data_IF_387687222120
#
_entry.id   IF_387687222120
#
_cell.length_a   1.000
_cell.length_b   1.000
_cell.length_c   1.000
_cell.angle_alpha   90.00
_cell.angle_beta   90.00
_cell.angle_gamma   90.00
#
_symmetry.space_group_name_H-M   'P 1'
#
loop_
_entity.id
_entity.type
_entity.pdbx_description
1 polymer ?
#
# COMPACT_ATOMS: atom_id res chain seq x y z
N UNK A 1 -27.94 -3.58 35.88
CA UNK A 1 -27.12 -4.54 35.60
C UNK A 1 -26.49 -4.29 33.79
N UNK A 2 -25.61 -3.16 33.52
CA UNK A 2 -25.17 -2.81 31.84
C UNK A 2 -25.04 -4.07 31.04
N UNK A 3 -25.88 -4.27 30.27
CA UNK A 3 -25.17 -5.32 29.22
C UNK A 3 -23.63 -5.54 28.82
N UNK A 4 -22.76 -6.27 29.02
CA UNK A 4 -21.69 -6.35 28.34
C UNK A 4 -21.54 -5.92 26.97
N UNK A 5 -20.68 -5.40 26.39
CA UNK A 5 -20.60 -5.05 24.92
C UNK A 5 -21.08 -6.58 24.22
N UNK A 6 -21.53 -6.82 23.20
CA UNK A 6 -21.54 -7.66 22.52
C UNK A 6 -20.27 -7.59 21.62
N UNK A 7 -19.25 -8.42 21.98
CA UNK A 7 -18.51 -8.79 21.09
C UNK A 7 -18.66 -9.51 19.40
N UNK A 8 -18.34 -8.69 18.61
CA UNK A 8 -18.57 -9.12 16.99
C UNK A 8 -18.05 -10.78 16.85
N UNK A 9 -18.58 -11.66 15.90
CA UNK A 9 -18.81 -13.03 15.90
C UNK A 9 -17.37 -13.67 15.35
N UNK A 10 -16.41 -12.14 14.59
CA UNK A 10 -15.21 -12.63 14.06
C UNK A 10 -14.05 -11.67 14.68
N UNK A 11 -14.00 -11.55 15.51
CA UNK A 11 -13.33 -10.87 16.51
C UNK A 11 -11.96 -11.74 16.66
N UNK A 12 -12.60 -12.72 17.25
CA UNK A 12 -11.52 -13.71 17.87
C UNK A 12 -10.66 -14.61 16.19
N UNK A 13 -10.95 -14.16 14.75
CA UNK A 13 -10.53 -14.18 13.75
C UNK A 13 -9.28 -13.28 13.58
N UNK A 14 -10.28 -11.83 13.76
CA UNK A 14 -8.67 -10.81 12.91
C UNK A 14 -8.32 -11.20 14.49
N UNK A 15 -8.19 -10.99 15.61
CA UNK A 15 -7.35 -10.75 16.62
C UNK A 15 -6.57 -11.51 16.87
N UNK A 16 -6.34 -12.84 16.36
CA UNK A 16 -4.96 -13.53 15.69
C UNK A 16 -4.60 -13.15 14.68
N UNK A 17 -5.54 -12.86 13.21
CA UNK A 17 -4.50 -12.45 12.45
C UNK A 17 -3.76 -11.21 12.56
N UNK A 18 -4.38 -10.29 13.33
CA UNK A 18 -3.48 -8.99 13.87
C UNK A 18 -2.50 -9.25 14.66
N UNK A 19 -2.45 -10.51 15.69
CA UNK A 19 -1.27 -11.30 16.38
C UNK A 19 -0.38 -11.74 15.42
N UNK A 20 -0.91 -12.31 14.56
CA UNK A 20 0.27 -13.43 13.44
C UNK A 20 1.03 -12.15 12.83
N UNK A 21 0.63 -11.18 12.53
CA UNK A 21 1.21 -10.33 12.00
C UNK A 21 2.50 -9.77 12.96
N UNK A 22 1.88 -9.42 14.17
CA UNK A 22 2.97 -8.50 15.02
C UNK A 22 3.64 -9.25 15.87
N UNK A 23 3.83 -10.60 15.51
CA UNK A 23 4.52 -11.70 16.04
C UNK A 23 5.79 -12.15 15.15
N UNK A 24 5.33 -11.75 13.93
CA UNK A 24 6.52 -12.02 12.43
C UNK A 24 7.24 -10.67 13.04
N UNK A 25 6.44 -9.29 12.69
CA UNK A 25 7.17 -8.02 13.27
C UNK A 25 8.03 -8.30 14.46
N UNK A 26 8.05 -8.46 15.19
CA UNK A 26 8.44 -8.98 16.21
C UNK A 26 9.78 -9.76 16.50
N UNK A 27 9.62 -10.73 15.68
CA UNK A 27 10.21 -11.42 15.32
C UNK A 27 11.39 -11.35 14.40
N UNK A 28 11.30 -10.40 13.47
CA UNK A 28 12.68 -9.57 12.74
C UNK A 28 12.99 -8.79 12.87
N UNK A 29 13.06 -8.22 14.76
CA UNK A 29 13.63 -7.65 15.44
C UNK A 29 15.33 -8.33 15.47
N UNK A 30 15.26 -9.85 15.15
CA UNK A 30 16.61 -10.69 15.60
C UNK A 30 17.79 -10.46 14.50
N UNK A 31 17.03 -9.23 13.36
CA UNK A 31 18.05 -9.26 12.37
C UNK A 31 19.15 -7.94 12.33
N UNK A 32 20.18 -8.31 12.48
CA UNK A 32 20.87 -7.05 12.82
C UNK A 32 21.30 -6.22 11.34
N UNK A 33 21.04 -6.07 10.62
CA UNK A 33 21.03 -5.25 9.17
C UNK A 33 19.71 -4.37 9.37
N UNK A 34 19.78 -3.04 9.71
CA UNK A 34 18.40 -2.34 9.69
C UNK A 34 17.92 -2.23 8.17
N UNK A 35 18.27 -2.62 6.97
CA UNK A 35 18.01 -2.37 5.85
C UNK A 35 17.19 -3.74 5.71
N UNK A 36 17.87 -4.79 5.77
CA UNK A 36 17.26 -6.19 5.71
C UNK A 36 16.06 -6.18 6.88
N UNK A 37 16.27 -5.61 7.92
CA UNK A 37 14.70 -5.90 8.83
C UNK A 37 13.95 -4.93 7.97
N UNK A 38 13.97 -3.78 7.92
CA UNK A 38 13.28 -3.19 6.62
C UNK A 38 12.37 -3.50 5.48
N UNK A 39 12.92 -4.36 4.76
CA UNK A 39 12.97 -5.58 3.59
C UNK A 39 11.72 -5.94 3.84
N UNK A 40 11.96 -6.95 5.37
CA UNK A 40 11.25 -8.25 5.69
C UNK A 40 10.14 -7.83 6.20
N UNK A 41 10.33 -6.45 6.89
CA UNK A 41 8.92 -5.95 7.21
C UNK A 41 7.59 -5.70 5.95
N UNK A 42 7.96 -4.81 4.78
CA UNK A 42 7.47 -4.73 3.40
C UNK A 42 6.90 -6.40 3.38
N UNK A 43 8.28 -7.23 2.97
CA UNK A 43 7.19 -8.99 2.65
C UNK A 43 6.65 -9.00 3.47
N UNK A 44 6.64 -9.14 4.87
CA UNK A 44 5.58 -9.75 6.02
C UNK A 44 4.06 -8.69 5.14
N UNK A 45 4.10 -7.51 4.98
CA UNK A 45 2.79 -6.53 4.86
C UNK A 45 2.04 -7.54 3.96
N UNK A 46 3.20 -7.24 2.59
CA UNK A 46 2.74 -7.77 1.03
C UNK A 46 2.54 -8.88 1.13
N UNK A 47 2.73 -10.23 1.80
CA UNK A 47 2.36 -11.52 2.42
C UNK A 47 0.71 -11.41 2.70
N UNK A 48 0.97 -10.49 3.64
CA UNK A 48 -0.55 -10.85 4.36
C UNK A 48 -1.43 -10.17 3.58
N UNK A 49 -1.52 -8.58 2.99
CA UNK A 49 -2.28 -7.89 1.66
C UNK A 49 -2.58 -8.90 0.61
N UNK A 50 -1.82 -9.67 0.00
CA UNK A 50 -1.53 -10.84 -0.91
C UNK A 50 -2.85 -11.51 -0.50
N UNK A 51 -2.52 -12.13 0.81
CA UNK A 51 -3.71 -13.06 1.10
C UNK A 51 -5.48 -12.86 1.44
N UNK A 52 -5.61 -11.32 1.44
CA UNK A 52 -6.50 -10.54 1.72
C UNK A 52 -7.50 -9.80 0.44
N UNK A 53 -6.51 -9.30 -0.16
CA UNK A 53 -7.20 -8.28 -1.31
C UNK A 53 -7.61 -9.14 -2.56
N UNK A 54 -8.62 -8.64 -2.88
CA UNK A 54 -9.21 -9.51 -3.54
C UNK A 54 -8.69 -10.04 -5.09
N UNK A 55 -8.50 -10.87 -6.14
CA UNK A 55 -7.25 -11.28 -7.03
C UNK A 55 -6.80 -9.67 -8.05
N UNK A 56 -8.10 -9.01 -8.23
CA UNK A 56 -8.15 -7.84 -8.80
C UNK A 56 -7.41 -6.59 -8.58
N UNK A 57 -7.14 -6.90 -7.49
CA UNK A 57 -5.76 -5.94 -6.52
C UNK A 57 -4.19 -6.85 -6.79
N UNK A 58 -3.13 -6.01 -7.05
CA UNK A 58 -1.96 -6.90 -7.65
C UNK A 58 -0.40 -5.62 -6.69
N UNK A 59 -0.40 -6.20 -5.89
CA UNK A 59 1.20 -5.51 -4.97
C UNK A 59 2.12 -5.44 -5.63
N UNK A 60 2.84 -3.74 -6.37
CA UNK A 60 4.11 -3.78 -7.38
C UNK A 60 5.05 -2.79 -6.30
N UNK A 61 6.29 -2.66 -6.65
CA UNK A 61 7.10 -1.96 -6.14
C UNK A 61 7.45 -1.17 -7.09
N UNK A 62 7.79 0.73 -6.86
CA UNK A 62 8.09 0.91 -8.62
C UNK A 62 7.25 1.98 -8.55
N UNK A 63 7.90 2.58 -9.40
CA UNK A 63 7.31 4.64 -9.42
C UNK A 63 6.37 4.69 -10.07
N UNK A 64 5.29 5.56 -9.79
CA UNK A 64 3.80 6.45 -10.49
C UNK A 64 4.44 7.37 -11.38
N UNK A 65 3.84 7.32 -12.50
CA UNK A 65 3.58 8.19 -13.32
C UNK A 65 2.63 8.70 -13.97
N UNK A 66 2.56 10.14 -14.04
CA UNK A 66 1.25 10.67 -14.99
C UNK A 66 1.48 11.29 -16.71
N UNK A 67 0.04 11.45 -17.00
CA UNK A 67 0.32 12.17 -18.39
C UNK A 67 1.12 13.63 -18.42
N UNK A 68 0.99 13.93 -17.45
CA UNK A 68 2.06 15.42 -17.58
C UNK A 68 3.37 15.04 -17.63
N UNK A 69 3.94 14.46 -17.46
CA UNK A 69 5.34 13.78 -16.93
C UNK A 69 6.26 13.73 -15.31
N UNK A 70 4.78 13.85 -14.22
CA UNK A 70 5.06 14.09 -13.04
C UNK A 70 5.26 12.66 -12.59
N UNK A 71 6.75 12.63 -11.65
CA UNK A 71 6.44 11.19 -11.01
C UNK A 71 7.35 11.32 -9.47
N UNK A 72 7.12 10.29 -8.50
CA UNK A 72 6.86 10.11 -7.50
C UNK A 72 8.28 9.70 -7.01
N UNK A 73 8.96 8.45 -7.71
CA UNK A 73 9.94 7.99 -7.01
C UNK A 73 9.90 6.75 -6.74
N UNK A 74 10.51 5.81 -6.10
CA UNK A 74 10.37 4.51 -5.72
C UNK A 74 9.35 4.60 -4.55
N UNK A 75 8.51 3.40 -4.60
CA UNK A 75 7.59 3.24 -3.79
C UNK A 75 7.32 1.91 -3.39
N UNK A 76 7.00 1.49 -1.78
CA UNK A 76 7.92 0.24 -1.53
C UNK A 76 6.46 -0.60 -1.98
N UNK A 77 5.31 -0.28 -1.28
CA UNK A 77 3.76 -1.08 -1.66
C UNK A 77 3.06 0.04 -2.82
N UNK A 78 3.15 -0.47 -4.00
CA UNK A 78 1.75 0.30 -4.63
C UNK A 78 0.51 -0.99 -5.16
N UNK A 79 -0.76 -0.72 -4.56
CA UNK A 79 -1.86 -1.65 -4.84
C UNK A 79 -2.52 -1.47 -6.67
N UNK A 80 -2.01 -1.81 -7.31
CA UNK A 80 -2.63 -1.79 -8.50
C UNK A 80 -3.91 -2.20 -9.13
N UNK A 81 -4.64 -1.86 -9.79
CA UNK A 81 -5.66 -3.07 -10.56
C UNK A 81 -5.41 -3.79 -11.37
N UNK A 82 -5.67 -4.62 -12.01
CA UNK A 82 -5.72 -5.71 -12.71
C UNK A 82 -5.66 -5.15 -14.18
N UNK A 83 -6.62 -3.83 -14.49
CA UNK A 83 -6.83 -3.10 -15.23
C UNK A 83 -5.76 -1.84 -16.56
N UNK A 84 -4.78 -2.08 -15.04
CA UNK A 84 -3.67 -0.79 -15.11
C UNK A 84 -2.84 -1.70 -16.14
N UNK A 85 -2.94 -0.48 -16.96
CA UNK A 85 -1.71 -1.03 -17.85
C UNK A 85 -0.20 -0.69 -17.18
N UNK A 86 1.05 -1.72 -17.10
CA UNK A 86 2.35 -1.45 -16.98
C UNK A 86 3.26 -1.08 -17.97
N UNK A 87 4.02 -0.09 -17.39
CA UNK A 87 5.37 0.59 -18.62
C UNK A 87 6.55 -0.18 -18.28
N UNK A 88 6.56 -1.19 -19.69
CA UNK A 88 7.88 -1.83 -19.32
C UNK A 88 8.99 -0.85 -19.58
N UNK A 89 9.67 -0.41 -18.08
CA UNK A 89 10.76 0.74 -18.82
C UNK A 89 11.73 0.26 -18.24
N UNK A 90 12.82 -0.23 -18.28
CA UNK A 90 13.57 -0.67 -17.75
C UNK A 90 14.02 -2.10 -17.08
N UNK A 91 15.10 -1.94 -15.89
CA UNK A 91 15.01 -3.08 -14.74
C UNK A 91 13.69 -2.35 -13.82
N UNK A 92 13.08 -1.26 -13.52
CA UNK A 92 12.40 -0.65 -12.78
C UNK A 92 11.10 -0.64 -13.08
N UNK A 93 10.48 -0.98 -12.47
CA UNK A 93 8.79 -1.17 -12.62
C UNK A 93 8.09 0.05 -13.00
N UNK A 94 7.41 0.88 -13.38
CA UNK A 94 7.00 2.28 -13.40
C UNK A 94 5.22 1.81 -14.04
N UNK A 95 4.26 2.71 -13.19
CA UNK A 95 2.96 2.39 -13.73
C UNK A 95 2.12 3.82 -13.81
N UNK A 96 1.04 3.32 -14.74
CA UNK A 96 0.43 4.67 -14.58
C UNK A 96 -0.59 5.03 -13.41
N UNK A 97 -0.27 6.39 -13.12
CA UNK A 97 -1.69 6.91 -11.98
C UNK A 97 -2.83 6.30 -11.78
N UNK A 98 -3.43 6.14 -13.00
CA UNK A 98 -4.71 6.25 -13.41
C UNK A 98 -5.10 4.40 -13.17
N UNK A 99 -3.74 3.38 -12.95
CA UNK A 99 -3.79 2.12 -12.55
C UNK A 99 -4.52 2.27 -10.95
N UNK A 100 -3.53 2.99 -10.71
CA UNK A 100 -3.07 3.18 -8.68
C UNK A 100 -4.23 3.38 -7.61
N UNK A 101 -4.65 1.85 -7.40
CA UNK A 101 -5.68 1.84 -6.47
C UNK A 101 -5.19 2.93 -4.88
N UNK A 102 -4.02 2.05 -4.39
CA UNK A 102 -3.83 2.88 -3.08
C UNK A 102 -1.69 2.23 -3.14
N UNK A 103 -1.27 3.82 -2.15
CA UNK A 103 -0.11 3.31 -1.91
C UNK A 103 0.27 3.38 -0.42
N UNK A 104 1.04 2.31 -0.12
CA UNK A 104 1.71 2.23 1.51
C UNK A 104 2.87 2.78 1.43
N UNK A 105 3.16 3.35 2.38
CA UNK A 105 4.97 3.46 3.29
C UNK A 105 4.72 2.67 4.09
N UNK A 106 5.81 1.99 4.24
CA UNK A 106 6.12 0.77 5.35
C UNK A 106 7.17 1.54 6.43
N UNK A 107 6.54 1.85 8.06
CA UNK A 107 8.14 2.59 8.75
C UNK A 107 8.17 1.33 9.94
N UNK A 108 9.57 1.21 10.34
CA UNK A 108 9.90 0.04 11.31
C UNK A 108 9.77 0.96 12.62
N UNK A 109 9.54 2.13 12.74
CA UNK A 109 9.40 2.54 13.98
C UNK A 109 8.80 4.02 13.21
N UNK A 110 7.67 4.80 13.75
CA UNK A 110 6.89 5.35 13.42
C UNK A 110 7.47 6.85 14.32
N UNK A 111 8.87 7.25 14.28
CA UNK A 111 8.98 8.76 14.83
C UNK A 111 8.64 9.90 13.85
N UNK A 112 8.76 11.28 14.21
CA UNK A 112 8.04 12.36 13.27
C UNK A 112 8.67 12.89 12.36
N UNK A 113 9.87 12.19 12.14
CA UNK A 113 11.28 12.32 11.21
C UNK A 113 10.63 11.32 9.83
N UNK A 114 9.89 10.04 10.93
CA UNK A 114 9.73 8.79 9.79
C UNK A 114 8.57 9.22 9.06
N UNK A 115 7.40 9.94 10.04
CA UNK A 115 6.40 10.16 9.32
C UNK A 115 6.24 11.30 8.52
N UNK A 116 6.89 12.21 8.64
CA UNK A 116 7.39 13.36 7.72
C UNK A 116 7.89 12.99 6.20
N UNK A 117 8.92 11.84 6.62
CA UNK A 117 9.52 11.39 4.93
C UNK A 117 8.21 10.83 4.62
N UNK A 118 7.81 9.75 5.03
CA UNK A 118 6.63 8.86 4.18
C UNK A 118 5.74 10.43 4.22
N UNK A 119 4.87 10.80 4.50
CA UNK A 119 4.14 12.03 4.02
C UNK A 119 4.99 13.14 2.89
N UNK A 120 6.18 12.96 2.93
CA UNK A 120 6.68 13.72 1.88
C UNK A 120 6.53 13.06 0.25
N UNK A 121 6.76 11.47 0.46
CA UNK A 121 6.85 10.58 -0.49
C UNK A 121 5.28 10.76 -1.04
N UNK A 122 4.47 10.61 -0.22
CA UNK A 122 2.84 10.09 -0.30
C UNK A 122 2.00 11.61 -1.17
N UNK A 123 2.76 12.87 -0.49
CA UNK A 123 2.47 13.94 -1.23
C UNK A 123 2.82 14.08 -2.78
N UNK A 124 3.55 13.34 -3.13
CA UNK A 124 3.88 13.00 -5.10
C UNK A 124 2.96 12.41 -5.40
N UNK A 125 2.70 11.31 -4.85
CA UNK A 125 1.39 10.71 -5.27
C UNK A 125 0.49 11.33 -5.39
N UNK A 126 -0.19 12.04 -4.07
CA UNK A 126 -0.96 12.92 -4.08
C UNK A 126 -0.96 14.18 -5.62
N UNK A 127 -0.07 14.36 -5.93
CA UNK A 127 -0.40 15.79 -6.94
C UNK A 127 0.16 15.13 -8.39
N UNK A 128 -0.22 14.07 -8.65
CA UNK A 128 -0.18 13.29 -9.89
C UNK A 128 -1.07 13.75 -10.26
N UNK A 129 -1.45 14.08 -11.82
CA UNK A 129 -2.85 14.79 -12.46
C UNK A 129 -2.97 13.21 -12.92
N UNK A 130 -4.67 13.34 -12.65
CA UNK A 130 -5.08 11.86 -13.27
C UNK A 130 -6.12 12.29 -14.39
N UNK A 131 -5.79 11.82 -15.87
CA UNK A 131 -6.93 11.74 -16.48
C UNK A 131 -7.94 11.15 -16.47
N UNK A 132 -8.79 11.91 -16.69
CA UNK A 132 -10.43 11.61 -16.30
C UNK A 132 -11.08 11.39 -17.46
N UNK A 133 -11.13 9.76 -17.76
CA UNK A 133 -11.97 9.18 -18.81
C UNK A 133 -13.12 10.51 -18.73
N UNK A 134 -13.65 10.57 -20.55
CA UNK A 134 -14.53 11.17 -21.09
C UNK A 134 -15.69 10.41 -20.91
N UNK A 135 -15.78 8.96 -20.82
CA UNK A 135 -16.84 8.27 -21.31
C UNK A 135 -16.88 7.60 -19.29
N UNK A 136 -17.85 7.98 -18.94
CA UNK A 136 -19.00 6.93 -17.76
C UNK A 136 -19.48 5.93 -17.79
N UNK A 137 -19.61 4.91 -19.14
CA UNK A 137 -20.37 4.09 -19.18
C UNK A 137 -19.53 2.96 -18.24
N UNK A 138 -18.49 2.38 -17.06
CA UNK A 138 -18.54 1.46 -16.46
C UNK A 138 -17.23 1.95 -15.85
N UNK A 139 -17.89 2.64 -14.56
CA UNK A 139 -17.24 2.67 -13.36
C UNK A 139 -17.60 1.32 -12.54
N UNK A 140 -16.62 0.75 -12.86
CA UNK A 140 -16.40 -0.51 -11.92
C UNK A 140 -15.68 0.11 -10.64
N UNK A 141 -16.11 -0.07 -9.70
CA UNK A 141 -16.67 0.20 -7.91
C UNK A 141 -14.92 0.43 -7.45
N UNK A 142 -14.20 -0.59 -8.49
CA UNK A 142 -12.68 -0.07 -8.23
C UNK A 142 -12.13 1.56 -8.27
N UNK A 143 -12.84 1.94 -9.55
CA UNK A 143 -12.05 3.46 -9.97
C UNK A 143 -12.62 4.31 -8.77
N UNK A 144 -11.24 4.72 -7.74
CA UNK A 144 -10.96 5.76 -6.85
C UNK A 144 -10.62 7.07 -7.70
N UNK A 145 -10.95 8.07 -7.56
CA UNK A 145 -10.74 9.41 -8.20
C UNK A 145 -9.48 9.93 -7.56
N UNK A 146 -8.83 9.10 -6.92
CA UNK A 146 -7.44 9.73 -6.28
C UNK A 146 -7.25 7.88 -5.38
N UNK A 147 -5.66 7.80 -5.22
CA UNK A 147 -4.95 6.64 -4.57
C UNK A 147 -5.24 6.72 -3.53
N UNK A 148 -5.61 5.83 -2.81
CA UNK A 148 -5.38 5.67 -0.86
C UNK A 148 -4.05 5.68 -0.40
N UNK A 149 -3.66 6.79 0.11
CA UNK A 149 -2.47 6.99 0.59
C UNK A 149 -2.56 6.31 2.11
N UNK A 150 -1.54 5.76 2.76
CA UNK A 150 -1.47 5.03 4.42
C UNK A 150 -0.15 4.87 4.70
N UNK A 151 0.38 5.31 5.73
CA UNK A 151 1.61 4.56 6.40
C UNK A 151 1.20 3.53 7.37
N UNK A 152 1.97 2.80 7.23
CA UNK A 152 2.05 1.19 8.31
C UNK A 152 3.51 1.22 9.34
N UNK A 153 3.19 1.23 10.11
CA UNK A 153 3.83 1.09 11.00
C UNK A 153 4.10 0.29 12.52
#
# INVERSE_FOLDING_TARGET
MGTAPRRPLLYDCFDRQAATLLDRYVGSKQQTSTTNMGDNREEYLRDYLTSVLPPRLTLRRGEVWDGEGNRTGQLEIIILRDDAAALGIGQADAFLAEGVFAVIEVKSNLTTEKLNEALSSLKKVRLLRLSRPSSRHIDSILTLFRPLCCVFA
#
